data_IF_659769618203
#
_entry.id   IF_659769618203
#
_cell.length_a   1.000
_cell.length_b   1.000
_cell.length_c   1.000
_cell.angle_alpha   90.00
_cell.angle_beta   90.00
_cell.angle_gamma   90.00
#
_symmetry.space_group_name_H-M   'P 1'
#
loop_
_entity.id
_entity.type
_entity.pdbx_description
1 polymer ?
#
# COMPACT_ATOMS: atom_id res chain seq x y z
N UNK A 1 -34.69 -11.50 59.36
CA UNK A 1 -34.89 -11.05 58.07
C UNK A 1 -33.90 -10.57 57.64
N UNK A 2 -33.12 -11.37 56.88
CA UNK A 2 -32.10 -10.54 55.66
C UNK A 2 -32.08 -10.97 54.31
N UNK A 3 -32.42 -9.64 53.85
CA UNK A 3 -32.64 -9.07 52.47
C UNK A 3 -30.81 -9.40 51.99
N UNK A 4 -30.81 -10.09 51.19
CA UNK A 4 -29.94 -10.54 50.23
C UNK A 4 -29.81 -9.43 49.24
N UNK A 5 -29.28 -8.33 48.50
CA UNK A 5 -29.14 -7.18 47.49
C UNK A 5 -28.02 -8.59 46.46
N UNK A 6 -28.48 -9.23 45.46
CA UNK A 6 -27.79 -9.27 44.42
C UNK A 6 -27.56 -8.55 43.76
N UNK A 7 -25.69 -8.06 43.45
CA UNK A 7 -25.74 -7.09 42.81
C UNK A 7 -25.51 -8.09 41.57
N UNK A 8 -26.07 -7.58 40.43
CA UNK A 8 -25.89 -8.26 39.10
C UNK A 8 -24.55 -7.70 38.30
N UNK A 9 -23.59 -8.41 38.15
CA UNK A 9 -22.61 -7.72 37.21
C UNK A 9 -22.79 -7.48 36.17
N UNK A 10 -23.08 -6.67 35.42
CA UNK A 10 -23.16 -6.40 34.11
C UNK A 10 -21.84 -6.14 33.64
N UNK A 11 -21.39 -7.73 32.90
CA UNK A 11 -19.95 -7.85 31.77
C UNK A 11 -20.27 -6.73 30.62
N UNK A 12 -20.08 -5.81 30.46
CA UNK A 12 -20.37 -4.91 28.73
C UNK A 12 -19.37 -5.56 27.85
N UNK A 13 -19.44 -6.23 26.75
CA UNK A 13 -18.80 -7.23 25.90
C UNK A 13 -18.79 -5.67 25.59
N UNK A 14 -17.35 -4.73 25.15
CA UNK A 14 -16.79 -3.91 24.00
C UNK A 14 -16.36 -4.95 23.07
N UNK A 15 -17.22 -4.95 22.01
CA UNK A 15 -16.90 -5.16 20.50
C UNK A 15 -15.50 -4.45 20.10
N UNK A 16 -14.91 -5.14 20.38
CA UNK A 16 -13.41 -4.23 19.83
C UNK A 16 -13.50 -4.72 17.77
N UNK A 17 -14.65 -4.07 17.40
CA UNK A 17 -14.12 -3.43 15.66
C UNK A 17 -12.30 -3.67 15.52
N UNK A 18 -12.06 -4.60 15.34
CA UNK A 18 -10.62 -3.93 14.60
C UNK A 18 -11.03 -3.35 13.43
N UNK A 19 -10.11 -2.23 13.26
CA UNK A 19 -10.13 -1.87 12.11
C UNK A 19 -9.45 -2.41 11.06
N UNK A 20 -9.53 -2.92 10.47
CA UNK A 20 -9.02 -3.36 9.14
C UNK A 20 -8.27 -3.49 8.14
N UNK A 21 -7.02 -4.03 9.48
CA UNK A 21 -5.99 -4.45 9.02
C UNK A 21 -5.36 -5.53 7.66
N UNK A 22 -6.34 -6.42 8.04
CA UNK A 22 -6.56 -7.59 7.12
C UNK A 22 -6.83 -7.23 5.68
N UNK A 23 -5.68 -8.07 4.55
CA UNK A 23 -5.45 -7.93 2.86
C UNK A 23 -7.23 -7.95 2.99
N UNK A 24 -7.50 -7.35 1.40
CA UNK A 24 -8.88 -7.69 1.24
C UNK A 24 -9.02 -8.75 0.58
N UNK A 25 -10.51 -9.52 0.91
CA UNK A 25 -10.67 -10.74 0.28
C UNK A 25 -10.38 -10.96 -1.29
N UNK A 26 -10.51 -10.21 -2.17
CA UNK A 26 -10.75 -10.46 -3.70
C UNK A 26 -9.48 -9.78 -4.08
N UNK A 27 -8.10 -9.73 -3.38
CA UNK A 27 -7.26 -9.15 -3.89
C UNK A 27 -6.80 -8.54 -5.54
N UNK A 28 -7.49 -9.64 -6.40
CA UNK A 28 -7.13 -9.54 -7.64
C UNK A 28 -8.37 -8.59 -8.47
N UNK A 29 -9.52 -7.79 -7.64
CA UNK A 29 -10.28 -7.39 -8.26
C UNK A 29 -10.28 -5.54 -7.43
N UNK A 30 -10.39 -4.66 -8.52
CA UNK A 30 -9.81 -3.39 -7.73
C UNK A 30 -11.00 -3.04 -7.35
N UNK A 31 -12.39 -3.19 -7.96
CA UNK A 31 -13.86 -2.79 -7.36
C UNK A 31 -13.82 -3.58 -6.40
N UNK A 32 -14.21 -4.20 -5.83
CA UNK A 32 -13.48 -5.14 -5.02
C UNK A 32 -13.44 -5.11 -3.69
N UNK A 33 -11.93 -4.27 -3.92
CA UNK A 33 -11.35 -3.60 -2.91
C UNK A 33 -11.76 -2.69 -2.43
N UNK A 34 -12.21 -1.41 -3.21
CA UNK A 34 -12.74 -0.16 -2.86
C UNK A 34 -14.08 -0.85 -2.35
N UNK A 35 -15.04 -1.52 -2.46
CA UNK A 35 -16.17 -1.98 -2.13
C UNK A 35 -15.72 -2.31 -0.37
N UNK A 36 -15.38 -3.21 -0.02
CA UNK A 36 -14.41 -3.45 0.82
C UNK A 36 -13.92 -2.51 1.82
N UNK A 37 -13.03 -2.12 1.35
CA UNK A 37 -12.32 -0.72 2.35
C UNK A 37 -12.33 0.70 1.21
N UNK A 38 -13.69 0.81 1.40
CA UNK A 38 -13.91 2.56 1.21
C UNK A 38 -12.91 3.52 1.47
N UNK A 39 -12.09 3.24 2.34
CA UNK A 39 -11.11 4.12 3.16
C UNK A 39 -9.83 4.35 2.00
N UNK A 40 -9.15 2.80 1.63
CA UNK A 40 -8.09 2.76 0.54
C UNK A 40 -8.86 3.65 -1.02
N UNK A 41 -10.19 3.43 -1.55
CA UNK A 41 -10.49 4.05 -2.27
C UNK A 41 -10.45 6.01 -2.03
N UNK A 42 -10.78 6.22 -0.92
CA UNK A 42 -10.51 7.73 -0.43
C UNK A 42 -9.07 8.34 -0.72
N UNK A 43 -7.71 7.42 0.11
CA UNK A 43 -6.80 7.44 0.23
C UNK A 43 -5.63 7.77 -1.45
N UNK A 44 -6.63 6.67 -1.86
CA UNK A 44 -6.43 6.29 -3.13
C UNK A 44 -6.52 8.06 -4.34
N UNK A 45 -7.57 8.40 -4.22
CA UNK A 45 -7.93 9.53 -5.35
C UNK A 45 -7.03 10.71 -4.34
N UNK A 46 -7.15 10.64 -3.20
CA UNK A 46 -6.30 11.76 -2.34
C UNK A 46 -4.45 12.05 -3.18
N UNK A 47 -4.17 10.61 -3.62
CA UNK A 47 -2.79 10.29 -4.15
C UNK A 47 -2.78 10.74 -5.41
N UNK A 48 -3.98 10.27 -6.46
CA UNK A 48 -3.74 10.59 -7.63
C UNK A 48 -3.38 12.25 -7.81
N UNK A 49 -4.82 13.15 -6.76
CA UNK A 49 -5.19 14.17 -7.09
C UNK A 49 -3.69 15.07 -7.14
N UNK A 50 -2.86 14.64 -5.59
CA UNK A 50 -1.72 14.57 -5.23
C UNK A 50 -0.62 14.33 -5.79
N UNK A 51 -0.15 13.21 -7.09
CA UNK A 51 0.89 12.99 -7.21
C UNK A 51 0.91 12.76 -8.73
N UNK A 52 -0.30 12.93 -9.21
CA UNK A 52 -1.18 12.79 -10.97
C UNK A 52 -1.00 11.40 -11.16
N UNK A 53 -0.97 10.19 -10.03
CA UNK A 53 -0.05 8.84 -10.53
C UNK A 53 -1.58 8.25 -10.99
N UNK A 54 -2.35 7.30 -11.80
CA UNK A 54 -3.07 6.36 -12.13
C UNK A 54 -3.46 5.79 -10.85
N UNK A 55 -4.78 5.61 -10.45
CA UNK A 55 -4.95 4.34 -8.91
C UNK A 55 -4.03 3.51 -9.49
N UNK A 56 -4.42 2.40 -10.71
CA UNK A 56 -4.12 0.80 -10.37
C UNK A 56 -2.87 1.14 -10.44
N UNK A 57 -1.52 1.54 -10.94
CA UNK A 57 -0.23 1.37 -10.45
C UNK A 57 0.34 1.32 -9.10
N UNK A 58 0.38 1.57 -8.40
CA UNK A 58 0.42 2.27 -6.69
C UNK A 58 -0.37 0.52 -6.46
N UNK A 59 -1.58 0.34 -6.64
CA UNK A 59 -2.09 -0.92 -6.47
C UNK A 59 -1.48 -2.27 -6.69
N UNK A 60 -1.09 -1.98 -8.11
CA UNK A 60 -0.49 -3.09 -8.32
C UNK A 60 1.06 -3.15 -7.79
N UNK A 61 1.91 -2.50 -7.55
CA UNK A 61 3.06 -2.45 -7.05
C UNK A 61 3.21 -2.87 -5.38
N UNK A 62 1.86 -2.37 -4.92
CA UNK A 62 1.71 -2.66 -3.52
C UNK A 62 1.44 -3.81 -2.90
N UNK A 63 0.42 -4.59 -4.00
CA UNK A 63 0.19 -6.20 -4.15
C UNK A 63 1.15 -7.30 -4.16
N UNK A 64 2.68 -6.45 -5.40
CA UNK A 64 3.66 -7.42 -5.66
C UNK A 64 4.38 -7.31 -4.14
N UNK A 65 4.72 -5.76 -3.78
CA UNK A 65 5.57 -5.72 -2.39
C UNK A 65 4.91 -6.88 -1.52
N UNK A 66 3.55 -6.87 -0.87
CA UNK A 66 3.33 -7.30 0.47
C UNK A 66 1.94 -7.85 0.69
N UNK A 67 1.32 -8.37 -0.91
CA UNK A 67 -0.29 -8.71 -1.30
C UNK A 67 -1.24 -7.84 0.06
N UNK A 68 -1.16 -6.72 -0.47
CA UNK A 68 -1.44 -5.82 0.56
C UNK A 68 -1.36 -6.01 2.51
N UNK A 69 -0.24 -5.96 2.72
CA UNK A 69 -0.65 -6.74 4.05
C UNK A 69 0.61 -5.66 5.19
N UNK A 70 0.01 -4.82 6.10
CA UNK A 70 0.36 -4.05 6.50
C UNK A 70 1.49 -4.60 7.42
N UNK A 71 1.57 -5.83 7.83
CA UNK A 71 2.54 -6.49 8.83
C UNK A 71 3.88 -7.04 7.88
N UNK A 72 3.88 -7.28 7.27
CA UNK A 72 4.81 -7.71 6.00
C UNK A 72 6.44 -7.03 6.08
N UNK A 73 7.28 -8.31 6.28
CA UNK A 73 8.64 -7.81 6.88
C UNK A 73 9.33 -8.55 6.17
N UNK A 74 10.63 -8.50 6.06
CA UNK A 74 11.79 -9.55 5.40
C UNK A 74 11.91 -10.44 6.24
N UNK A 75 12.41 -11.38 5.93
CA UNK A 75 12.88 -12.60 6.71
C UNK A 75 13.91 -11.97 7.83
N UNK A 76 14.35 -12.85 9.08
CA UNK A 76 15.34 -12.57 9.84
C UNK A 76 16.32 -13.77 9.57
N UNK A 77 17.76 -12.63 9.38
CA UNK A 77 18.82 -13.77 9.62
C UNK A 77 19.32 -14.10 10.83
N UNK A 78 19.78 -15.24 10.73
CA UNK A 78 20.25 -16.09 12.07
C UNK A 78 21.89 -16.38 12.02
N UNK A 79 22.34 -15.78 12.82
CA UNK A 79 23.70 -16.41 12.81
C UNK A 79 23.77 -17.79 13.86
N UNK A 80 24.41 -18.31 13.31
CA UNK A 80 24.76 -19.73 13.85
C UNK A 80 23.60 -20.57 13.50
N UNK A 81 22.58 -20.09 12.94
CA UNK A 81 20.52 -21.02 12.44
C UNK A 81 20.08 -21.26 13.74
N UNK A 82 20.87 -20.00 14.50
CA UNK A 82 19.81 -20.24 15.83
C UNK A 82 19.44 -18.92 16.63
N UNK A 83 20.66 -18.04 16.09
CA UNK A 83 20.10 -16.66 16.98
C UNK A 83 20.01 -15.76 16.32
N UNK A 84 18.65 -15.35 16.00
CA UNK A 84 18.23 -13.91 15.19
C UNK A 84 19.07 -12.79 15.55
N UNK A 85 19.96 -12.41 14.20
CA UNK A 85 20.58 -11.50 13.93
C UNK A 85 20.19 -10.58 12.48
N UNK A 86 18.89 -9.57 13.63
CA UNK A 86 18.51 -8.66 12.38
C UNK A 86 17.79 -9.23 11.26
N UNK A 87 17.57 -8.26 9.87
CA UNK A 87 16.41 -8.70 8.98
C UNK A 87 17.67 -8.55 7.65
N UNK A 88 17.21 -9.40 6.95
CA UNK A 88 17.95 -8.91 5.24
C UNK A 88 17.54 -7.70 4.83
N UNK A 89 16.83 -7.14 5.14
CA UNK A 89 16.58 -5.77 4.68
C UNK A 89 15.74 -5.22 6.03
N UNK A 90 15.38 -3.56 5.62
CA UNK A 90 14.52 -2.71 6.57
C UNK A 90 12.54 -2.47 6.18
N UNK A 91 12.91 -3.09 4.67
CA UNK A 91 11.30 -2.77 3.96
C UNK A 91 10.85 -3.42 5.23
N UNK A 92 9.56 -2.74 5.32
CA UNK A 92 7.98 -3.08 6.23
C UNK A 92 6.94 -2.43 5.55
N UNK A 93 5.56 -3.23 6.14
CA UNK A 93 4.90 -2.20 5.58
C UNK A 93 4.02 -2.85 4.45
N UNK A 94 2.89 -2.18 4.16
CA UNK A 94 2.37 -2.46 2.72
C UNK A 94 3.07 -2.25 1.62
N UNK A 95 3.87 -1.22 1.16
CA UNK A 95 4.92 -0.75 0.15
C UNK A 95 5.87 -1.50 0.02
N UNK A 96 6.47 -1.85 1.21
CA UNK A 96 8.31 -2.90 1.49
C UNK A 96 8.82 -1.34 1.09
N UNK A 97 8.78 -0.49 1.90
CA UNK A 97 9.67 0.79 1.97
C UNK A 97 10.75 0.68 2.69
N UNK A 98 11.88 1.11 1.88
CA UNK A 98 12.95 1.10 3.40
C UNK A 98 13.50 2.28 4.11
N UNK A 99 13.94 2.12 5.17
CA UNK A 99 13.99 3.30 6.35
C UNK A 99 14.57 4.36 5.68
N UNK A 100 15.95 4.39 4.77
CA UNK A 100 16.51 5.54 4.14
C UNK A 100 15.03 6.53 3.04
N UNK A 101 14.75 5.81 2.04
CA UNK A 101 13.96 5.98 1.21
C UNK A 101 12.62 6.86 1.84
N UNK A 102 12.42 5.75 2.87
CA UNK A 102 11.09 6.28 3.78
C UNK A 102 11.23 7.36 4.41
N UNK A 103 12.42 8.01 5.19
CA UNK A 103 12.92 9.49 5.87
C UNK A 103 13.35 10.04 4.98
N UNK A 104 13.36 9.94 3.63
CA UNK A 104 13.57 11.05 2.31
C UNK A 104 11.97 11.22 2.02
N UNK A 105 11.37 10.47 1.48
CA UNK A 105 9.42 10.56 1.76
C UNK A 105 9.41 11.32 2.98
N UNK A 106 9.44 11.38 4.00
CA UNK A 106 8.83 12.01 5.35
C UNK A 106 9.06 13.76 5.03
N UNK A 107 10.55 13.41 4.92
CA UNK A 107 11.09 14.99 4.90
C UNK A 107 11.10 15.55 3.88
N UNK A 108 10.68 15.35 2.62
CA UNK A 108 10.61 16.00 1.62
C UNK A 108 8.80 16.29 1.27
N UNK A 109 8.07 15.41 2.27
CA UNK A 109 6.61 16.15 2.06
C UNK A 109 6.00 16.70 3.30
N UNK A 110 6.85 16.84 4.11
CA UNK A 110 6.65 17.25 5.37
C UNK A 110 5.58 16.01 6.35
N UNK A 111 5.26 14.81 6.00
CA UNK A 111 4.88 13.87 6.49
C UNK A 111 5.31 13.13 7.50
N UNK A 112 6.00 14.17 8.40
CA UNK A 112 7.11 13.36 9.91
C UNK A 112 6.44 12.53 10.47
N UNK A 113 5.11 12.08 10.61
CA UNK A 113 4.39 11.10 11.52
C UNK A 113 3.70 10.06 10.65
N UNK A 114 3.85 9.73 9.73
CA UNK A 114 3.98 8.87 8.71
C UNK A 114 4.07 7.40 9.03
N UNK A 115 3.48 6.44 8.83
CA UNK A 115 3.63 5.51 9.03
C UNK A 115 3.67 4.12 7.91
N UNK A 116 4.59 3.27 7.99
CA UNK A 116 4.40 2.61 6.80
C UNK A 116 3.33 1.39 6.74
N UNK A 117 2.91 1.16 8.06
CA UNK A 117 1.52 0.24 8.65
C UNK A 117 0.36 0.68 7.93
N UNK A 118 0.05 1.75 7.92
CA UNK A 118 -0.57 2.67 7.49
C UNK A 118 -1.15 2.97 6.04
N UNK A 119 -2.14 2.46 5.65
CA UNK A 119 -2.88 2.52 4.08
C UNK A 119 -2.22 3.66 3.32
N UNK A 120 -2.96 4.81 3.89
CA UNK A 120 -3.31 6.24 3.52
C UNK A 120 -1.89 6.71 3.42
N UNK A 121 -0.83 6.15 4.36
CA UNK A 121 0.45 6.78 4.55
C UNK A 121 1.17 6.18 3.40
N UNK A 122 1.24 5.03 3.27
CA UNK A 122 1.62 3.45 2.14
C UNK A 122 1.17 4.12 0.57
N UNK A 123 0.42 4.46 0.34
CA UNK A 123 -0.08 4.47 -1.22
C UNK A 123 0.80 6.09 -1.02
N UNK A 124 0.41 7.29 -0.24
CA UNK A 124 1.23 8.65 -0.68
C UNK A 124 2.56 8.19 -1.18
N UNK A 125 3.05 7.35 -0.15
CA UNK A 125 4.60 7.12 -0.30
C UNK A 125 4.99 6.80 -1.71
N UNK A 126 4.21 5.53 -2.21
CA UNK A 126 3.96 4.98 -3.64
C UNK A 126 3.97 6.03 -4.53
N UNK A 127 3.16 7.14 -4.33
CA UNK A 127 2.41 8.33 -5.21
C UNK A 127 3.71 8.75 -5.60
N UNK A 128 3.69 9.38 -4.05
CA UNK A 128 5.14 10.62 -4.55
C UNK A 128 6.88 9.50 -5.09
N UNK A 129 7.14 8.14 -4.72
CA UNK A 129 8.38 7.66 -5.32
C UNK A 129 8.45 7.58 -6.70
N UNK A 130 6.90 7.43 -7.21
CA UNK A 130 6.34 7.19 -8.82
C UNK A 130 6.71 8.66 -9.89
N UNK A 131 5.81 10.13 -8.91
CA UNK A 131 6.35 11.20 -9.53
C UNK A 131 7.98 10.95 -9.32
N UNK A 132 8.78 11.26 -8.09
CA UNK A 132 10.32 10.92 -8.19
C UNK A 132 10.67 10.43 -9.36
N UNK A 133 10.41 8.98 -9.94
CA UNK A 133 10.80 8.33 -11.08
C UNK A 133 10.28 8.77 -11.79
N UNK A 134 9.21 9.69 -12.68
CA UNK A 134 9.32 10.45 -13.79
C UNK A 134 9.95 11.71 -13.75
N UNK A 135 10.47 11.92 -12.75
CA UNK A 135 11.44 13.72 -12.72
C UNK A 135 12.64 13.01 -13.11
N UNK A 136 12.96 11.91 -12.30
CA UNK A 136 14.38 11.52 -12.52
C UNK A 136 14.74 10.80 -13.57
N UNK A 137 14.07 10.18 -13.96
CA UNK A 137 14.52 8.95 -15.24
C UNK A 137 13.38 9.00 -16.22
N UNK A 138 12.67 10.11 -16.12
CA UNK A 138 11.63 10.25 -17.70
C UNK A 138 10.25 9.20 -17.88
N UNK A 139 10.20 8.62 -16.72
CA UNK A 139 8.99 7.12 -16.66
C UNK A 139 7.87 7.66 -16.52
N UNK A 140 6.64 7.00 -17.51
CA UNK A 140 5.45 7.68 -17.39
C UNK A 140 4.80 7.06 -16.63
N UNK A 141 4.20 7.49 -15.61
CA UNK A 141 2.64 7.10 -14.66
C UNK A 141 2.17 6.11 -14.82
N UNK A 142 1.75 5.70 -16.06
CA UNK A 142 0.83 5.15 -16.67
C UNK A 142 2.09 3.90 -16.87
N UNK A 143 3.38 3.44 -17.01
CA UNK A 143 4.28 2.28 -17.51
C UNK A 143 4.76 2.01 -16.16
N UNK A 144 3.40 0.90 -15.65
CA UNK A 144 3.88 0.16 -14.47
C UNK A 144 5.14 -1.16 -14.27
N UNK A 145 5.59 -1.28 -15.51
CA UNK A 145 6.97 -2.44 -15.88
C UNK A 145 8.06 -1.11 -15.31
N UNK A 146 8.10 -0.19 -16.02
CA UNK A 146 9.54 0.69 -15.73
C UNK A 146 9.27 1.05 -14.53
N UNK A 147 8.03 1.94 -13.40
CA UNK A 147 7.83 2.04 -12.38
C UNK A 147 8.62 1.44 -11.34
N UNK A 148 7.61 -0.10 -11.84
CA UNK A 148 8.17 -1.26 -10.79
C UNK A 148 10.00 -1.32 -10.55
N UNK A 149 10.28 -1.34 -11.96
CA UNK A 149 11.94 -1.89 -12.09
C UNK A 149 12.29 -0.44 -11.50
N UNK A 150 12.15 0.70 -11.31
CA UNK A 150 12.76 2.06 -10.65
C UNK A 150 12.42 1.99 -8.78
N UNK A 151 11.63 0.87 -8.47
CA UNK A 151 10.98 0.69 -7.13
C UNK A 151 11.87 -0.05 -6.68
N UNK A 152 11.97 -0.94 -6.84
CA UNK A 152 12.79 -2.09 -6.66
C UNK A 152 14.15 -1.99 -6.67
N UNK A 153 14.70 -1.25 -7.63
CA UNK A 153 16.25 -0.97 -8.21
C UNK A 153 16.88 0.21 -7.52
N UNK A 154 16.00 1.35 -7.25
CA UNK A 154 16.00 2.69 -6.87
C UNK A 154 16.22 3.28 -7.95
N UNK A 155 16.41 4.52 -7.87
CA UNK A 155 16.77 5.58 -9.75
C UNK A 155 17.71 5.26 -9.91
N UNK A 156 19.26 5.07 -9.31
CA UNK A 156 20.18 4.92 -10.15
C UNK A 156 20.36 3.53 -10.35
N UNK A 157 19.91 2.70 -10.08
CA UNK A 157 20.22 1.17 -10.25
C UNK A 157 19.48 0.89 -11.69
N UNK A 158 18.34 1.64 -11.58
CA UNK A 158 17.64 1.89 -13.00
C UNK A 158 18.20 2.30 -14.10
N UNK A 159 18.83 3.31 -14.00
CA UNK A 159 19.30 3.82 -14.87
C UNK A 159 21.15 2.94 -15.22
N UNK A 160 21.42 2.48 -14.54
CA UNK A 160 22.52 1.24 -14.56
C UNK A 160 22.49 0.15 -15.05
N UNK A 161 21.11 -0.03 -15.41
CA UNK A 161 20.40 -1.21 -15.66
C UNK A 161 20.82 -2.50 -14.77
N UNK A 162 20.87 -2.57 -13.69
CA UNK A 162 20.79 -3.60 -12.62
C UNK A 162 20.12 -4.32 -12.60
N UNK A 163 19.01 -4.43 -12.93
CA UNK A 163 17.28 -5.22 -13.35
C UNK A 163 18.16 -5.90 -13.74
N UNK A 164 19.19 -6.43 -15.27
CA UNK A 164 19.62 -6.53 -16.26
C UNK A 164 20.42 -8.31 -15.73
N UNK A 165 20.62 -8.27 -14.48
CA UNK A 165 21.38 -9.10 -14.00
C UNK A 165 20.73 -9.71 -13.17
N UNK A 166 19.43 -9.78 -12.63
CA UNK A 166 18.20 -10.59 -12.00
C UNK A 166 17.33 -10.94 -13.17
N UNK A 167 17.57 -12.44 -13.44
CA UNK A 167 16.61 -13.02 -14.24
C UNK A 167 15.11 -12.99 -13.51
N UNK A 168 14.59 -12.75 -12.38
CA UNK A 168 12.98 -13.06 -11.89
C UNK A 168 13.07 -11.66 -12.12
N UNK A 169 13.56 -10.54 -11.99
CA UNK A 169 12.90 -9.24 -11.81
C UNK A 169 12.43 -8.54 -12.98
N UNK A 170 12.85 -8.66 -14.05
CA UNK A 170 11.91 -8.34 -15.26
C UNK A 170 11.02 -9.14 -15.93
N UNK A 171 10.53 -10.67 -15.32
CA UNK A 171 9.05 -11.34 -16.05
C UNK A 171 7.63 -10.66 -14.17
N UNK A 172 8.81 -10.25 -13.27
CA UNK A 172 7.96 -9.84 -12.14
C UNK A 172 7.59 -8.33 -12.41
N UNK A 173 8.45 -7.26 -12.92
CA UNK A 173 7.67 -6.24 -13.65
C UNK A 173 6.87 -6.37 -14.45
N UNK A 174 6.73 -7.42 -15.03
CA UNK A 174 5.49 -7.71 -16.40
C UNK A 174 4.47 -8.20 -15.85
N UNK A 175 4.57 -8.92 -14.55
CA UNK A 175 3.37 -9.42 -13.71
C UNK A 175 2.58 -8.34 -13.17
N UNK A 176 3.47 -7.26 -12.52
CA UNK A 176 3.13 -5.66 -12.34
C UNK A 176 2.21 -4.68 -13.27
N UNK A 177 2.76 -4.87 -14.45
CA UNK A 177 2.09 -3.92 -15.29
C UNK A 177 1.16 -5.60 -16.10
N UNK A 178 0.58 -6.48 -16.09
CA UNK A 178 -0.51 -6.86 -16.21
C UNK A 178 -1.31 -6.96 -15.18
N UNK A 179 -1.01 -6.66 -14.03
CA UNK A 179 -2.42 -6.78 -12.75
C UNK A 179 -2.53 -4.79 -12.73
N UNK A 180 -1.54 -4.12 -13.08
CA UNK A 180 -2.09 -2.71 -13.86
C UNK A 180 -3.18 -2.69 -14.65
N UNK A 181 -2.85 -3.20 -15.38
CA UNK A 181 -3.52 -3.07 -17.24
C UNK A 181 -5.15 -3.74 -16.21
N UNK A 182 -5.16 -4.71 -15.93
CA UNK A 182 -6.95 -5.63 -15.26
C UNK A 182 -6.82 -4.24 -14.29
N UNK A 183 -6.60 -3.76 -13.44
CA UNK A 183 -7.17 -3.12 -12.68
C UNK A 183 -7.63 -1.57 -13.06
N UNK A 184 -7.23 -1.31 -14.02
CA UNK A 184 -7.37 -0.16 -15.13
C UNK A 184 -9.13 -1.00 -15.57
N UNK A 185 -8.56 -1.53 -16.09
CA UNK A 185 -10.09 -1.85 -16.79
C UNK A 185 -11.08 -2.31 -16.05
N UNK A 186 -10.68 -2.55 -15.03
CA UNK A 186 -12.11 -3.19 -13.94
C UNK A 186 -12.62 -2.00 -13.66
N UNK A 187 -11.26 -1.08 -12.74
CA UNK A 187 -11.79 0.57 -12.64
C UNK A 187 -12.81 1.40 -13.47
N UNK A 188 -12.24 0.90 -14.54
CA UNK A 188 -13.19 2.24 -15.53
C UNK A 188 -14.51 1.39 -15.27
N UNK A 189 -15.01 -0.05 -14.98
CA UNK A 189 -16.16 -0.04 -15.12
C UNK A 189 -17.05 -0.15 -13.66
N UNK A 190 -16.23 0.08 -12.67
CA UNK A 190 -17.03 0.76 -11.65
C UNK A 190 -16.58 2.16 -10.89
N UNK A 191 -15.77 2.84 -11.24
CA UNK A 191 -15.48 4.10 -11.39
C UNK A 191 -16.91 5.26 -10.82
N UNK A 192 -17.80 5.10 -11.45
CA UNK A 192 -18.92 6.00 -11.40
C UNK A 192 -19.84 5.49 -10.25
N UNK A 193 -19.71 3.57 -9.67
CA UNK A 193 -20.68 3.70 -8.31
C UNK A 193 -19.91 4.01 -7.10
N UNK A 194 -18.59 3.83 -7.42
CA UNK A 194 -17.77 4.11 -6.42
C UNK A 194 -17.56 5.69 -5.87
N UNK A 195 -17.77 6.68 -6.79
CA UNK A 195 -17.66 8.24 -6.94
C UNK A 195 -19.39 8.75 -6.13
N UNK A 196 -20.52 8.21 -6.62
CA UNK A 196 -21.85 7.88 -6.33
C UNK A 196 -21.84 7.63 -4.59
N UNK A 197 -21.30 6.60 -4.37
CA UNK A 197 -20.85 6.27 -2.97
C UNK A 197 -19.75 7.28 -2.20
N UNK A 198 -18.94 7.84 -2.35
CA UNK A 198 -18.01 8.59 -1.87
C UNK A 198 -19.16 9.68 -1.54
N UNK A 199 -19.72 10.24 -2.15
CA UNK A 199 -20.08 11.96 -2.18
C UNK A 199 -21.21 11.31 -0.98
N UNK A 200 -22.02 10.02 -1.05
CA UNK A 200 -23.22 10.54 -0.31
C UNK A 200 -22.70 10.02 1.07
N UNK A 201 -21.51 9.37 1.34
CA UNK A 201 -20.86 9.41 2.80
C UNK A 201 -20.44 10.71 3.05
N UNK A 202 -19.60 11.44 1.65
CA UNK A 202 -19.43 13.38 2.38
C UNK A 202 -20.69 14.10 2.95
N UNK A 203 -21.55 14.04 2.45
CA UNK A 203 -23.08 14.79 2.70
C UNK A 203 -23.56 13.78 4.12
N UNK A 204 -23.68 12.74 4.32
CA UNK A 204 -23.69 12.44 5.40
C UNK A 204 -22.81 12.81 6.97
N UNK A 205 -21.48 13.74 6.60
CA UNK A 205 -20.73 13.94 7.53
C UNK A 205 -21.14 15.51 8.15
N UNK A 206 -21.45 16.10 6.91
CA UNK A 206 -21.84 17.36 7.37
C UNK A 206 -23.19 17.57 8.08
#
# INVERSE_FOLDING_TARGET
MNSGQTVGLLVLATLLTGCGTSPPRSPENICEIFREKSDWYDAAQVTQRRWGVPIQVPFAIMYQESGYRYDAKTPRKYLLWVIPWGRVSTAAGYAQAKDEVWSDYQKSTGRNWAHREDFDDAIDFVGWYMDKTTSINGVYKYDAYNQYLNYHEGWGGFRNKTYASKAWLMPTARKVQSRSDLYAQQYAGCKEDLNRGFWSRFWHWL
#
